data_IF_901117109070
#
_entry.id   IF_901117109070
#
_cell.length_a   1.000
_cell.length_b   1.000
_cell.length_c   1.000
_cell.angle_alpha   90.00
_cell.angle_beta   90.00
_cell.angle_gamma   90.00
#
_symmetry.space_group_name_H-M   'P 1'
#
loop_
_entity.id
_entity.type
_entity.pdbx_description
1 polymer ?
#
# COMPACT_ATOMS: atom_id res chain seq x y z
N UNK A 1 27.72 -79.26 49.15
CA UNK A 1 27.09 -80.50 47.75
C UNK A 1 25.86 -80.17 47.47
N UNK A 2 24.69 -79.81 46.75
CA UNK A 2 24.58 -80.53 45.58
C UNK A 2 25.40 -79.61 44.05
N UNK A 3 26.07 -80.61 43.44
CA UNK A 3 26.69 -79.63 42.48
C UNK A 3 25.07 -80.27 41.26
N UNK A 4 25.07 -79.31 40.77
CA UNK A 4 23.87 -79.36 39.09
C UNK A 4 25.29 -79.98 38.15
N UNK A 5 24.65 -81.02 37.80
CA UNK A 5 25.15 -81.50 36.28
C UNK A 5 25.34 -80.12 35.42
N UNK A 6 25.77 -79.72 34.98
CA UNK A 6 25.89 -79.00 33.90
C UNK A 6 26.00 -79.47 32.46
N UNK A 7 24.49 -80.08 31.50
CA UNK A 7 24.23 -80.46 30.56
C UNK A 7 24.94 -79.40 29.06
N UNK A 8 25.82 -80.00 28.75
CA UNK A 8 26.30 -78.90 27.34
C UNK A 8 25.27 -78.88 26.43
N UNK A 9 24.36 -78.07 25.95
CA UNK A 9 23.61 -77.59 24.62
C UNK A 9 22.40 -76.83 24.30
N UNK A 10 22.35 -76.10 25.35
CA UNK A 10 20.47 -75.26 25.31
C UNK A 10 21.78 -73.82 25.41
N UNK A 11 22.03 -72.93 24.66
CA UNK A 11 21.75 -71.97 24.60
C UNK A 11 19.73 -71.22 24.96
N UNK A 12 19.74 -70.70 26.04
CA UNK A 12 18.85 -69.62 26.67
C UNK A 12 18.50 -69.07 24.80
N UNK A 13 17.02 -69.31 25.10
CA UNK A 13 15.83 -68.50 24.22
C UNK A 13 16.49 -67.11 23.98
N UNK A 14 16.66 -66.53 22.94
CA UNK A 14 16.87 -65.40 22.50
C UNK A 14 15.84 -64.16 23.32
N UNK A 15 15.73 -63.48 24.13
CA UNK A 15 14.77 -62.79 24.34
C UNK A 15 13.74 -62.33 22.85
N UNK A 16 12.23 -62.49 23.08
CA UNK A 16 11.78 -61.50 21.97
C UNK A 16 12.06 -60.19 21.90
N UNK A 17 12.01 -60.11 20.55
CA UNK A 17 12.91 -58.43 20.09
C UNK A 17 11.24 -57.52 20.85
N UNK A 18 11.68 -56.29 21.42
CA UNK A 18 11.13 -55.00 22.07
C UNK A 18 9.85 -55.00 20.96
N UNK A 19 8.43 -54.85 21.50
CA UNK A 19 7.94 -54.38 20.50
C UNK A 19 8.08 -53.29 20.03
N UNK A 20 7.89 -53.30 18.96
CA UNK A 20 8.11 -52.22 17.75
C UNK A 20 7.80 -50.78 18.51
N UNK A 21 8.21 -49.38 18.64
CA UNK A 21 7.65 -48.43 19.32
C UNK A 21 5.86 -48.45 18.76
N UNK A 22 5.42 -48.12 19.51
CA UNK A 22 3.97 -47.30 19.21
C UNK A 22 3.89 -46.37 18.22
N UNK A 23 3.72 -46.46 17.25
CA UNK A 23 3.56 -45.71 16.45
C UNK A 23 3.02 -44.30 16.47
N UNK A 24 3.55 -43.24 16.21
CA UNK A 24 3.96 -41.78 16.86
C UNK A 24 2.40 -41.51 16.93
N UNK A 25 1.52 -40.95 17.81
CA UNK A 25 0.38 -40.95 18.52
C UNK A 25 -0.10 -40.37 17.02
N UNK A 26 -1.33 -40.37 16.08
CA UNK A 26 -1.31 -40.02 14.59
C UNK A 26 -2.13 -38.99 15.07
N UNK A 27 -1.48 -37.95 14.39
CA UNK A 27 -1.92 -36.94 14.63
C UNK A 27 -2.92 -37.11 13.87
N UNK A 28 -4.46 -36.67 15.06
CA UNK A 28 -5.58 -36.21 14.71
C UNK A 28 -5.07 -34.93 14.69
N UNK A 29 -4.94 -34.65 13.29
CA UNK A 29 -4.89 -33.07 12.93
C UNK A 29 -6.16 -32.97 13.41
N UNK A 30 -6.25 -31.31 14.38
CA UNK A 30 -7.05 -30.98 15.25
C UNK A 30 -7.87 -30.96 14.00
N UNK A 31 -9.17 -31.52 14.11
CA UNK A 31 -10.87 -31.30 13.28
C UNK A 31 -11.35 -30.16 14.17
N UNK A 32 -11.19 -28.61 14.60
CA UNK A 32 -10.53 -28.13 15.40
C UNK A 32 -9.85 -26.62 15.17
N UNK A 33 -8.90 -27.21 14.27
CA UNK A 33 -8.59 -25.61 13.93
C UNK A 33 -10.11 -25.04 12.93
N UNK A 34 -10.36 -24.27 13.75
CA UNK A 34 -11.28 -23.35 12.61
C UNK A 34 -10.27 -22.98 11.32
N UNK A 35 -11.17 -23.28 10.16
CA UNK A 35 -10.11 -23.31 9.24
C UNK A 35 -9.45 -22.01 9.15
N UNK A 36 -8.06 -21.41 9.56
CA UNK A 36 -7.68 -19.73 9.40
C UNK A 36 -7.71 -19.71 7.97
N UNK A 37 -8.81 -19.08 7.74
CA UNK A 37 -9.12 -18.47 5.87
C UNK A 37 -7.91 -17.52 5.46
N UNK A 38 -6.92 -18.44 4.75
CA UNK A 38 -6.10 -17.24 4.45
C UNK A 38 -6.54 -16.87 3.10
N UNK A 39 -6.38 -15.43 2.96
CA UNK A 39 -5.90 -15.22 1.65
C UNK A 39 -7.53 -14.73 0.62
N UNK A 40 -8.26 -13.58 0.33
CA UNK A 40 -8.37 -12.83 -0.25
C UNK A 40 -7.34 -13.14 -1.39
N UNK A 41 -7.42 -14.39 -2.69
CA UNK A 41 -6.50 -14.65 -4.09
C UNK A 41 -6.86 -13.34 -5.02
N UNK A 42 -6.29 -12.49 -5.28
CA UNK A 42 -6.29 -11.25 -6.29
C UNK A 42 -5.33 -11.77 -7.62
N UNK A 43 -5.80 -11.65 -8.96
CA UNK A 43 -5.40 -11.98 -9.76
C UNK A 43 -5.12 -10.62 -10.42
N UNK A 44 -6.25 -9.73 -10.41
CA UNK A 44 -6.28 -8.58 -11.47
C UNK A 44 -5.97 -7.34 -10.38
N UNK A 45 -4.99 -5.89 -11.22
CA UNK A 45 -5.04 -5.21 -10.38
C UNK A 45 -6.17 -3.88 -9.60
N UNK A 46 -7.43 -4.10 -10.48
CA UNK A 46 -8.66 -3.90 -9.58
C UNK A 46 -9.24 -4.52 -9.06
N UNK A 47 -9.12 -6.07 -8.32
CA UNK A 47 -9.19 -6.61 -7.54
C UNK A 47 -8.26 -6.46 -6.08
N UNK A 48 -6.99 -6.22 -6.00
CA UNK A 48 -6.20 -5.39 -5.75
C UNK A 48 -6.60 -4.62 -4.66
N UNK A 49 -7.06 -3.03 -5.24
CA UNK A 49 -7.08 -2.23 -5.14
C UNK A 49 -8.70 -1.62 -5.61
N UNK A 50 -9.90 -2.68 -5.06
CA UNK A 50 -11.53 -2.30 -5.38
C UNK A 50 -11.38 -1.42 -5.49
N UNK A 51 -12.77 -0.64 -5.97
CA UNK A 51 -13.17 0.91 -6.03
C UNK A 51 -14.08 0.78 -4.43
N UNK A 52 -14.49 2.24 -4.38
CA UNK A 52 -15.11 2.35 -2.85
C UNK A 52 -16.37 3.32 -3.12
N UNK A 53 -17.08 2.95 -3.28
CA UNK A 53 -18.57 4.24 -3.46
C UNK A 53 -18.72 4.29 -1.89
N UNK A 54 -19.12 6.14 -2.43
CA UNK A 54 -19.87 6.73 -0.94
C UNK A 54 -20.57 5.95 -0.61
N UNK A 55 -20.97 5.45 0.63
CA UNK A 55 -22.25 4.97 1.60
C UNK A 55 -22.27 3.11 1.38
N UNK A 56 -20.82 3.18 1.18
CA UNK A 56 -20.84 1.59 0.47
C UNK A 56 -20.14 0.98 2.53
N UNK A 57 -21.11 -0.01 2.88
CA UNK A 57 -20.82 -0.04 4.42
C UNK A 57 -19.47 -0.99 4.20
N UNK A 58 -18.21 -0.84 3.90
CA UNK A 58 -17.12 -1.24 4.17
C UNK A 58 -16.75 -1.29 5.65
N UNK A 59 -16.22 -2.42 6.37
CA UNK A 59 -15.56 -2.38 7.59
C UNK A 59 -14.01 -1.60 7.45
N UNK A 60 -14.53 -0.18 8.11
CA UNK A 60 -13.55 0.86 7.43
C UNK A 60 -12.10 0.82 8.47
N UNK A 61 -12.32 -0.84 8.65
CA UNK A 61 -10.98 -0.72 9.39
C UNK A 61 -9.95 -2.27 8.94
N UNK A 62 -10.86 -2.64 7.88
CA UNK A 62 -9.77 -4.22 7.94
C UNK A 62 -8.82 -4.15 7.06
N UNK A 63 -7.65 -4.01 8.02
CA UNK A 63 -6.40 -4.42 6.93
C UNK A 63 -6.30 -6.01 7.11
N UNK A 64 -6.01 -6.64 5.63
CA UNK A 64 -6.54 -7.39 5.53
C UNK A 64 -4.86 -7.92 4.32
N UNK A 65 -4.60 -9.54 4.70
CA UNK A 65 -3.47 -10.19 3.75
C UNK A 65 -4.37 -10.45 2.24
N UNK A 66 -4.16 -10.00 1.23
CA UNK A 66 -4.42 -10.25 0.14
C UNK A 66 -2.80 -11.09 -0.84
N UNK A 67 -3.44 -11.94 -1.07
CA UNK A 67 -2.35 -12.69 -1.90
C UNK A 67 -2.84 -12.49 -3.18
N UNK A 68 -1.41 -11.77 -3.62
CA UNK A 68 -1.60 -11.44 -5.71
C UNK A 68 -1.26 -13.21 -6.28
N UNK A 69 -1.86 -13.83 -6.72
CA UNK A 69 -1.77 -14.69 -6.99
C UNK A 69 -0.96 -15.10 -8.32
N UNK A 70 -0.39 -14.45 -9.36
CA UNK A 70 0.79 -14.11 -10.78
C UNK A 70 1.75 -14.27 -9.83
N UNK A 71 2.22 -13.78 -8.95
CA UNK A 71 3.34 -13.92 -8.28
C UNK A 71 3.28 -14.47 -6.69
N UNK A 72 2.39 -14.94 -6.50
CA UNK A 72 2.39 -16.19 -5.19
C UNK A 72 2.52 -14.68 -4.40
N UNK A 73 2.50 -13.50 -4.07
CA UNK A 73 2.76 -12.74 -3.11
C UNK A 73 1.80 -12.53 -2.01
N UNK A 74 2.26 -12.49 -0.46
CA UNK A 74 1.05 -12.20 0.37
C UNK A 74 1.53 -10.51 0.52
N UNK A 75 0.80 -9.64 0.16
CA UNK A 75 0.56 -8.51 0.80
C UNK A 75 -0.58 -7.86 1.80
N UNK A 76 0.16 -6.86 2.84
CA UNK A 76 -0.88 -6.82 3.64
C UNK A 76 -1.73 -5.42 3.37
N UNK A 77 -2.91 -5.67 3.44
CA UNK A 77 -3.35 -3.99 2.73
C UNK A 77 -3.97 -3.65 3.93
N UNK A 78 -3.42 -2.10 4.07
CA UNK A 78 -4.36 -1.38 5.05
C UNK A 78 -4.64 -0.48 3.90
N UNK A 79 -6.41 0.00 4.62
CA UNK A 79 -7.24 0.71 4.54
C UNK A 79 -7.26 1.50 5.44
N UNK A 80 -7.11 2.95 5.98
CA UNK A 80 -7.31 3.69 7.45
C UNK A 80 -7.54 5.32 6.23
N UNK A 81 -8.08 6.11 6.86
CA UNK A 81 -7.88 7.11 6.41
C UNK A 81 -6.57 7.67 6.40
N UNK A 82 -6.45 8.90 5.67
CA UNK A 82 -5.03 9.49 5.19
C UNK A 82 -5.12 10.69 6.01
N UNK A 83 -4.09 10.83 7.27
CA UNK A 83 -3.93 12.33 7.72
C UNK A 83 -3.22 13.28 7.31
N UNK A 84 -3.66 14.43 7.70
CA UNK A 84 -2.34 15.50 7.51
C UNK A 84 -0.92 15.30 7.89
N UNK A 85 -0.67 14.20 9.02
CA UNK A 85 0.21 13.41 9.38
C UNK A 85 1.27 12.90 8.52
N UNK A 86 0.28 11.80 7.63
CA UNK A 86 1.04 10.87 6.80
C UNK A 86 1.21 11.94 5.40
N UNK A 87 0.52 12.71 5.14
CA UNK A 87 1.43 13.69 4.04
C UNK A 87 2.34 13.93 4.44
N UNK A 88 2.49 14.81 5.55
CA UNK A 88 3.87 15.63 6.33
C UNK A 88 5.16 14.63 5.94
N UNK A 89 5.00 13.49 6.34
CA UNK A 89 5.61 12.47 6.27
C UNK A 89 6.44 12.17 4.80
N UNK A 90 5.45 12.50 3.77
CA UNK A 90 5.83 12.52 2.48
C UNK A 90 6.35 13.66 1.21
N UNK A 91 5.68 14.34 1.83
CA UNK A 91 5.71 15.87 1.40
C UNK A 91 7.17 16.22 0.66
N UNK A 92 8.10 15.75 1.32
CA UNK A 92 9.45 16.45 0.62
C UNK A 92 9.90 15.66 -0.03
N UNK A 93 9.44 14.55 -0.88
CA UNK A 93 9.53 13.77 -1.85
C UNK A 93 8.35 13.80 -2.84
N UNK A 94 7.46 14.48 -2.50
CA UNK A 94 6.56 15.14 -3.71
C UNK A 94 6.72 16.52 -4.01
N UNK A 95 7.58 17.19 -3.00
CA UNK A 95 8.10 18.46 -3.51
C UNK A 95 9.18 18.53 -4.48
N UNK A 96 10.00 17.58 -4.25
CA UNK A 96 11.42 17.89 -4.75
C UNK A 96 11.73 16.88 -5.71
N UNK A 97 11.55 15.37 -4.93
CA UNK A 97 11.41 14.20 -6.01
C UNK A 97 11.30 14.03 -6.98
N UNK A 98 11.91 13.92 -8.22
CA UNK A 98 11.45 13.21 -9.27
C UNK A 98 10.79 12.01 -9.87
N UNK A 99 10.33 11.70 -10.53
CA UNK A 99 9.89 10.27 -10.63
C UNK A 99 10.80 9.23 -11.28
N UNK A 100 10.93 7.88 -10.67
CA UNK A 100 11.43 6.74 -11.07
C UNK A 100 12.66 6.56 -10.62
N UNK A 101 13.26 7.62 -9.58
CA UNK A 101 14.17 7.72 -9.13
C UNK A 101 13.60 7.37 -7.32
N UNK A 102 15.31 6.50 -6.96
CA UNK A 102 15.14 6.55 -5.64
C UNK A 102 15.59 7.26 -4.83
N UNK A 103 15.26 7.80 -3.47
CA UNK A 103 15.80 8.85 -2.78
C UNK A 103 15.96 8.33 -1.22
N UNK A 104 16.75 8.99 0.17
CA UNK A 104 17.06 8.32 1.10
C UNK A 104 16.39 9.83 1.70
N UNK A 105 15.49 9.49 2.52
CA UNK A 105 14.56 10.73 3.07
C UNK A 105 15.68 11.66 4.53
N UNK A 106 15.96 13.05 3.87
CA UNK A 106 16.69 13.89 4.22
C UNK A 106 16.17 14.36 5.68
N UNK A 107 17.16 14.46 6.09
CA UNK A 107 17.32 14.67 7.78
C UNK A 107 16.33 16.00 7.94
N UNK A 108 15.63 15.82 9.13
CA UNK A 108 14.79 17.46 9.54
C UNK A 108 15.52 18.39 9.78
N UNK A 109 17.01 18.47 9.77
CA UNK A 109 17.50 19.49 9.55
C UNK A 109 18.03 20.20 8.10
N UNK A 110 18.31 19.41 7.24
CA UNK A 110 18.31 19.43 6.15
C UNK A 110 17.11 20.07 5.36
N UNK A 111 15.88 19.58 5.65
CA UNK A 111 14.54 19.97 5.04
C UNK A 111 14.39 21.10 5.62
N UNK A 112 14.92 21.79 6.50
CA UNK A 112 14.83 23.03 7.40
C UNK A 112 15.39 23.90 6.44
N UNK A 113 16.90 23.52 6.42
CA UNK A 113 17.80 24.10 5.52
C UNK A 113 16.95 24.52 3.76
N UNK A 114 15.88 23.28 2.85
CA UNK A 114 15.49 23.59 1.91
C UNK A 114 14.52 24.54 1.98
N UNK A 115 13.84 24.70 3.05
CA UNK A 115 12.54 26.07 3.67
C UNK A 115 12.95 26.79 3.18
N UNK A 116 14.48 26.97 4.01
CA UNK A 116 15.20 28.77 4.32
C UNK A 116 15.32 28.92 2.70
N UNK A 117 15.72 28.57 1.95
CA UNK A 117 16.29 28.55 0.78
C UNK A 117 14.81 28.95 -0.07
N UNK A 118 14.19 28.32 0.10
CA UNK A 118 13.08 28.74 -0.95
C UNK A 118 12.44 29.90 -0.50
N UNK A 119 12.74 29.60 0.98
CA UNK A 119 11.92 31.46 1.06
C UNK A 119 12.41 32.44 1.14
N UNK A 120 13.71 32.39 0.69
CA UNK A 120 15.13 33.28 0.17
C UNK A 120 15.24 33.59 -1.01
N UNK A 121 13.88 32.70 -1.99
CA UNK A 121 13.81 32.06 -3.94
C UNK A 121 15.29 32.29 -4.70
N UNK A 122 15.82 31.41 -3.36
CA UNK A 122 17.26 30.77 -4.85
C UNK A 122 16.37 29.85 -5.08
N UNK A 123 17.09 29.67 -6.23
CA UNK A 123 16.70 28.41 -7.50
C UNK A 123 15.93 27.03 -6.79
N UNK A 124 14.77 26.62 -7.43
CA UNK A 124 14.37 25.35 -6.73
C UNK A 124 15.35 24.24 -6.64
N UNK A 125 15.28 23.72 -4.85
CA UNK A 125 16.09 22.79 -4.19
C UNK A 125 15.51 21.64 -5.25
N UNK A 126 16.38 20.53 -6.05
CA UNK A 126 15.76 19.26 -6.27
C UNK A 126 16.89 18.16 -5.13
N UNK A 127 15.81 17.19 -4.80
CA UNK A 127 16.81 15.87 -3.67
C UNK A 127 17.48 15.64 -5.24
N UNK A 128 19.12 14.93 -4.20
CA UNK A 128 19.80 14.16 -4.57
C UNK A 128 19.39 12.48 -4.57
N UNK A 129 19.07 12.05 -6.02
CA UNK A 129 19.31 10.58 -5.96
C UNK A 129 19.73 10.06 -5.21
N UNK A 130 19.61 8.57 -5.17
CA UNK A 130 20.18 7.43 -4.71
C UNK A 130 21.08 6.66 -5.81
N UNK A 131 22.09 7.43 -6.59
CA UNK A 131 22.79 6.40 -7.56
C UNK A 131 23.18 5.30 -7.51
N UNK A 132 23.25 4.70 -6.51
CA UNK A 132 23.49 3.10 -6.23
C UNK A 132 22.59 2.27 -5.43
N UNK A 133 20.92 2.30 -5.52
CA UNK A 133 19.94 2.25 -4.99
C UNK A 133 19.64 0.74 -5.03
N UNK A 134 19.49 -0.23 -3.97
CA UNK A 134 19.19 -1.87 -4.32
C UNK A 134 18.27 -2.31 -3.41
N UNK A 135 16.92 -2.15 -3.92
CA UNK A 135 15.42 -2.20 -3.28
C UNK A 135 15.70 -3.82 -3.22
N UNK A 136 15.32 -3.88 -1.51
CA UNK A 136 14.98 -5.13 -1.40
C UNK A 136 13.51 -5.14 -1.60
N UNK A 137 13.38 -6.71 -2.44
CA UNK A 137 12.20 -7.46 -2.13
C UNK A 137 11.67 -7.53 -0.94
N UNK A 138 10.78 -7.23 -0.53
CA UNK A 138 10.13 -7.87 1.25
C UNK A 138 9.37 -8.70 1.34
N UNK A 139 9.58 -9.91 1.33
CA UNK A 139 8.16 -11.21 1.92
C UNK A 139 6.87 -10.67 1.61
N UNK A 140 6.22 -9.79 2.77
CA UNK A 140 5.33 -9.38 2.43
C UNK A 140 5.26 -7.92 3.12
N UNK A 141 4.76 -7.55 1.82
CA UNK A 141 5.11 -6.00 1.70
C UNK A 141 3.71 -5.33 2.10
N UNK A 142 3.68 -4.42 2.37
CA UNK A 142 2.36 -2.76 2.92
C UNK A 142 1.96 -2.14 2.01
N UNK A 143 0.41 -2.59 1.58
CA UNK A 143 -0.03 -1.64 0.31
C UNK A 143 -0.72 -0.79 1.16
N UNK A 144 -1.09 0.92 1.24
CA UNK A 144 -1.92 1.62 1.69
C UNK A 144 -3.21 1.60 0.30
N UNK A 145 -4.33 0.84 0.35
CA UNK A 145 -5.35 1.39 -0.79
C UNK A 145 -5.69 2.70 0.11
N UNK A 146 -5.35 4.28 0.11
CA UNK A 146 -5.61 5.20 -0.17
C UNK A 146 -7.01 5.33 -0.66
N UNK A 147 -7.90 6.67 -0.11
CA UNK A 147 -9.01 7.40 -1.13
C UNK A 147 -8.59 7.92 -2.45
N UNK A 148 -7.39 7.95 -2.39
CA UNK A 148 -6.59 8.47 -4.12
C UNK A 148 -6.30 7.28 -4.75
N UNK A 149 -6.54 5.88 -3.95
CA UNK A 149 -6.13 5.01 -4.90
C UNK A 149 -7.60 4.22 -4.97
N UNK A 150 -8.96 4.14 -4.03
CA UNK A 150 -10.10 3.71 -3.83
C UNK A 150 -10.72 4.62 -4.65
N UNK A 151 -11.29 5.70 -4.41
CA UNK A 151 -12.36 6.52 -4.70
C UNK A 151 -12.19 6.71 -6.50
N UNK A 152 -13.70 5.93 -7.18
CA UNK A 152 -14.16 6.41 -8.46
C UNK A 152 -14.48 8.04 -8.58
N UNK A 153 -13.86 8.05 -10.16
CA UNK A 153 -14.48 8.94 -10.97
C UNK A 153 -15.80 9.58 -11.05
N UNK A 154 -16.19 8.45 -10.92
CA UNK A 154 -18.12 8.35 -10.70
C UNK A 154 -18.96 8.26 -9.56
N UNK A 155 -18.15 9.25 -8.54
CA UNK A 155 -18.54 8.57 -6.84
C UNK A 155 -19.90 9.11 -6.83
N UNK A 156 -20.81 8.87 -5.84
CA UNK A 156 -22.05 9.06 -5.31
C UNK A 156 -22.32 10.17 -4.59
N UNK A 157 -22.98 11.15 -5.13
CA UNK A 157 -22.94 12.39 -4.36
C UNK A 157 -24.44 12.56 -3.22
N UNK A 158 -24.30 12.42 -2.41
CA UNK A 158 -25.75 12.56 -1.51
C UNK A 158 -25.90 13.82 -1.12
N UNK A 159 -25.35 14.79 -1.33
CA UNK A 159 -25.37 15.99 -0.39
C UNK A 159 -25.72 17.42 -1.79
N UNK A 160 -27.01 16.82 -2.05
CA UNK A 160 -27.55 17.63 -3.15
C UNK A 160 -27.85 19.39 -2.89
N UNK A 161 -27.08 20.43 -2.96
CA UNK A 161 -27.24 21.87 -2.49
C UNK A 161 -28.07 22.89 -3.86
N UNK A 162 -27.80 21.74 -4.97
CA UNK A 162 -28.13 22.50 -6.02
C UNK A 162 -29.63 22.24 -6.36
N UNK A 163 -30.69 21.60 -5.43
CA UNK A 163 -32.26 21.67 -4.94
C UNK A 163 -32.44 20.52 -6.45
N UNK A 164 -32.10 19.45 -6.87
CA UNK A 164 -32.42 17.96 -7.66
C UNK A 164 -33.12 17.14 -6.62
N UNK A 165 -33.49 18.23 -5.64
CA UNK A 165 -34.31 17.38 -4.53
C UNK A 165 -35.69 16.22 -5.78
N UNK A 166 -36.09 14.88 -6.19
CA UNK A 166 -36.64 14.52 -7.27
C UNK A 166 -38.36 14.50 -5.73
N UNK A 167 -38.84 14.69 -6.66
CA UNK A 167 -40.74 15.54 -5.48
C UNK A 167 -40.76 14.76 -4.13
N UNK A 168 -40.31 13.63 -3.80
CA UNK A 168 -41.05 12.67 -2.90
C UNK A 168 -39.70 12.35 -1.68
N UNK A 169 -38.72 13.34 -1.15
CA UNK A 169 -38.04 13.83 -0.37
C UNK A 169 -37.31 12.21 -0.33
N UNK A 170 -36.41 11.64 -1.15
CA UNK A 170 -35.31 10.67 -1.11
C UNK A 170 -34.32 11.19 -0.65
N UNK A 171 -33.52 10.24 0.33
CA UNK A 171 -32.41 10.96 1.06
C UNK A 171 -31.07 9.79 0.76
N UNK A 172 -31.09 9.83 -0.66
CA UNK A 172 -30.58 9.32 -1.81
C UNK A 172 -29.51 9.61 -2.38
N UNK A 173 -28.56 9.28 -3.07
CA UNK A 173 -27.82 10.10 -4.23
C UNK A 173 -28.18 10.57 -4.98
N UNK A 174 -27.54 12.03 -5.67
CA UNK A 174 -28.35 12.94 -6.53
C UNK A 174 -27.07 12.52 -7.80
N UNK A 175 -28.48 11.52 -8.99
CA UNK A 175 -27.83 11.32 -9.80
C UNK A 175 -27.59 12.82 -11.10
N UNK A 176 -28.11 13.55 -11.13
CA UNK A 176 -27.50 14.61 -12.08
C UNK A 176 -26.09 15.82 -11.37
N UNK A 177 -26.03 15.70 -9.79
CA UNK A 177 -24.91 15.86 -9.02
C UNK A 177 -23.75 15.38 -9.51
N UNK A 178 -24.08 13.70 -9.63
CA UNK A 178 -22.63 12.65 -9.73
C UNK A 178 -22.68 12.95 -11.40
N UNK A 179 -23.62 12.87 -12.08
CA UNK A 179 -23.15 12.76 -13.55
C UNK A 179 -22.37 13.95 -13.92
N UNK A 180 -22.69 15.04 -13.50
CA UNK A 180 -22.72 16.67 -13.75
C UNK A 180 -20.74 16.43 -13.08
N UNK A 181 -20.30 16.26 -12.14
CA UNK A 181 -19.65 15.77 -11.20
C UNK A 181 -18.25 14.78 -12.02
N UNK A 182 -18.88 13.92 -12.46
CA UNK A 182 -18.33 12.74 -13.17
C UNK A 182 -17.22 13.22 -13.96
N UNK A 183 -18.24 14.08 -15.30
CA UNK A 183 -18.22 14.51 -16.52
C UNK A 183 -17.07 15.69 -15.84
N UNK A 184 -17.32 16.53 -15.55
CA UNK A 184 -15.82 17.25 -14.98
C UNK A 184 -15.04 17.02 -14.08
N UNK A 185 -14.93 15.73 -13.88
CA UNK A 185 -13.76 15.18 -13.63
C UNK A 185 -13.05 14.72 -14.61
N UNK A 186 -14.16 13.84 -15.64
CA UNK A 186 -13.31 13.34 -16.47
C UNK A 186 -12.42 14.08 -17.52
N UNK A 187 -13.01 15.52 -17.49
CA UNK A 187 -12.55 16.92 -18.43
C UNK A 187 -11.28 17.27 -17.86
N UNK A 188 -11.26 17.08 -16.63
CA UNK A 188 -10.32 17.26 -15.86
C UNK A 188 -8.46 16.16 -15.77
N UNK A 189 -7.77 17.18 -16.64
CA UNK A 189 -6.74 15.99 -16.68
C UNK A 189 -6.16 16.16 -14.73
N UNK A 190 -5.69 14.97 -14.22
CA UNK A 190 -5.03 14.34 -12.98
C UNK A 190 -4.12 13.67 -13.51
N UNK A 191 -3.04 14.24 -12.02
CA UNK A 191 -1.92 13.15 -11.69
C UNK A 191 -1.91 12.59 -10.38
N UNK A 192 -2.34 11.34 -10.41
CA UNK A 192 -2.33 10.53 -9.00
C UNK A 192 -0.67 9.85 -9.09
N UNK A 193 0.08 10.38 -7.58
CA UNK A 193 1.45 10.21 -7.25
C UNK A 193 1.35 8.96 -5.98
N UNK A 194 1.85 8.43 -6.26
CA UNK A 194 2.35 6.81 -5.50
C UNK A 194 3.65 6.74 -4.87
N UNK A 195 4.13 6.80 -3.86
CA UNK A 195 5.30 7.15 -3.01
C UNK A 195 5.28 5.18 -2.25
N UNK A 196 6.33 4.84 -3.24
CA UNK A 196 6.35 2.80 -3.10
C UNK A 196 7.62 3.59 -2.09
N UNK A 197 8.15 2.53 -0.88
CA UNK A 197 9.19 2.48 0.01
C UNK A 197 9.39 0.94 0.46
N UNK A 198 10.90 0.83 0.35
CA UNK A 198 11.69 -0.49 0.55
C UNK A 198 12.86 -0.11 1.80
N UNK A 199 13.72 -0.99 2.09
CA UNK A 199 15.19 -0.83 2.30
C UNK A 199 15.87 -1.05 1.40
N UNK A 200 17.14 -0.29 1.97
CA UNK A 200 18.40 -0.60 0.69
C UNK A 200 19.43 -1.31 1.54
N UNK A 201 19.73 -2.06 0.57
CA UNK A 201 20.46 -3.42 0.57
C UNK A 201 21.99 -3.07 1.35
N UNK A 202 22.24 -3.62 2.01
CA UNK A 202 23.73 -2.88 2.82
C UNK A 202 24.93 -3.82 1.89
N UNK A 203 24.53 -5.39 1.40
CA UNK A 203 25.60 -5.75 0.05
C UNK A 203 24.91 -6.53 -0.57
N UNK A 204 24.86 -6.84 -1.36
CA UNK A 204 24.65 -7.28 -3.21
C UNK A 204 24.47 -8.33 -2.66
N UNK A 205 24.77 -9.95 -1.43
CA UNK A 205 24.64 -10.59 -1.61
C UNK A 205 23.78 -11.31 -0.15
N UNK A 206 22.46 -10.83 0.38
CA UNK A 206 21.89 -11.52 1.40
C UNK A 206 20.66 -12.01 1.02
N UNK A 207 20.37 -13.73 1.54
CA UNK A 207 19.40 -14.28 1.59
C UNK A 207 19.05 -14.26 2.95
N UNK A 208 18.08 -13.70 2.88
CA UNK A 208 17.22 -13.73 4.54
C UNK A 208 17.06 -12.67 5.57
N UNK A 209 16.21 -12.15 6.23
CA UNK A 209 15.38 -11.43 6.94
C UNK A 209 15.82 -10.58 7.45
N UNK A 210 17.54 -10.08 7.44
CA UNK A 210 18.21 -9.18 8.13
C UNK A 210 18.39 -7.69 7.38
N UNK A 211 17.42 -7.42 7.01
CA UNK A 211 17.44 -6.00 6.36
C UNK A 211 18.05 -4.63 7.15
N UNK A 212 18.91 -4.48 7.44
CA UNK A 212 19.66 -3.50 8.22
C UNK A 212 19.87 -2.59 7.48
N UNK A 213 19.03 -2.14 6.26
CA UNK A 213 19.07 -1.12 5.32
C UNK A 213 18.47 0.06 5.79
N UNK A 214 18.87 1.32 5.51
CA UNK A 214 18.07 2.11 5.43
C UNK A 214 16.61 2.42 4.36
N UNK A 215 15.66 3.03 4.69
CA UNK A 215 14.29 3.01 4.29
C UNK A 215 14.71 3.97 2.88
N UNK A 216 14.26 3.53 1.61
CA UNK A 216 14.73 4.32 -0.01
C UNK A 216 12.68 4.18 0.06
N UNK A 217 12.93 5.26 -0.55
CA UNK A 217 11.54 5.79 -1.49
C UNK A 217 11.76 6.19 -3.16
N UNK A 218 10.52 6.14 -3.55
CA UNK A 218 10.58 5.92 -5.10
C UNK A 218 9.37 6.78 -5.12
N UNK A 219 8.55 8.45 -6.00
CA UNK A 219 7.57 8.32 -6.67
C UNK A 219 7.71 7.78 -7.87
N UNK A 220 6.00 7.91 -8.10
CA UNK A 220 5.90 7.26 -9.41
C UNK A 220 4.57 8.12 -9.29
N UNK A 221 4.41 9.06 -10.53
CA UNK A 221 3.25 9.90 -11.04
C UNK A 221 2.38 8.94 -12.06
N UNK A 222 1.07 8.98 -11.88
CA UNK A 222 0.44 8.28 -12.91
C UNK A 222 -0.94 9.19 -13.40
N UNK A 223 -1.29 9.00 -14.82
CA UNK A 223 -2.47 9.53 -15.20
C UNK A 223 -3.45 9.15 -14.81
N UNK A 224 -3.83 8.37 -14.23
CA UNK A 224 -5.12 7.92 -13.75
C UNK A 224 -5.26 6.89 -12.78
N UNK A 225 -6.63 6.60 -11.98
CA UNK A 225 -6.44 5.61 -10.71
C UNK A 225 -6.28 4.75 -10.97
N UNK A 226 -6.63 3.62 -12.17
CA UNK A 226 -6.50 2.31 -13.22
C UNK A 226 -4.53 2.40 -13.16
N UNK A 227 -4.18 3.44 -13.67
CA UNK A 227 -2.91 3.07 -13.92
C UNK A 227 -1.94 3.29 -12.79
N UNK A 228 -2.16 4.04 -11.77
CA UNK A 228 -2.12 4.13 -10.33
C UNK A 228 -2.15 2.69 -9.61
N UNK A 229 -3.26 2.16 -9.62
CA UNK A 229 -3.54 0.49 -9.10
C UNK A 229 -3.15 -0.68 -9.83
N UNK A 230 -2.47 -0.29 -11.03
CA UNK A 230 -1.73 -1.22 -11.46
C UNK A 230 -0.59 -0.97 -11.21
N UNK A 231 0.05 0.01 -10.73
CA UNK A 231 1.81 0.03 -10.56
C UNK A 231 1.66 -0.65 -9.17
N UNK A 232 1.14 0.28 -8.47
CA UNK A 232 1.02 -0.69 -6.91
C UNK A 232 0.58 -1.75 -6.85
N UNK A 233 -0.46 -2.57 -7.88
CA UNK A 233 -0.31 -4.55 -7.93
C UNK A 233 1.09 -4.79 -8.58
N UNK A 234 2.04 -4.10 -9.22
CA UNK A 234 3.40 -5.20 -9.77
C UNK A 234 4.14 -4.61 -9.19
N UNK A 235 4.44 -3.21 -8.05
CA UNK A 235 5.53 -2.73 -7.35
C UNK A 235 5.61 -3.62 -6.12
N UNK A 236 4.19 -3.91 -5.68
CA UNK A 236 4.13 -4.95 -4.32
C UNK A 236 4.40 -6.04 -4.95
N UNK A 237 3.42 -6.86 -5.66
CA UNK A 237 3.57 -8.26 -6.39
C UNK A 237 4.76 -8.96 -6.55
N UNK A 238 5.30 -7.95 -7.46
CA UNK A 238 6.46 -8.19 -8.49
C UNK A 238 7.67 -8.08 -7.62
N UNK A 239 7.73 -6.99 -7.24
CA UNK A 239 8.96 -6.43 -6.72
C UNK A 239 9.12 -6.20 -4.85
N UNK A 240 7.82 -6.55 -4.25
CA UNK A 240 7.86 -6.73 -2.76
C UNK A 240 7.91 -5.90 -2.41
N UNK A 241 7.63 -4.31 -2.86
CA UNK A 241 7.76 -3.30 -2.31
C UNK A 241 6.94 -2.49 -1.60
N UNK A 242 6.95 -1.77 -0.55
CA UNK A 242 5.70 -1.40 0.12
C UNK A 242 4.98 -0.27 -0.42
N UNK A 243 3.47 -0.04 -0.90
CA UNK A 243 3.03 1.42 -1.15
C UNK A 243 2.55 2.27 0.48
N UNK A 244 3.34 3.17 0.55
CA UNK A 244 3.46 3.59 1.73
C UNK A 244 2.97 5.28 1.27
N UNK A 245 2.54 6.01 0.77
CA UNK A 245 1.53 7.09 0.65
C UNK A 245 1.15 7.05 -1.06
N UNK A 246 -0.07 7.59 -0.95
CA UNK A 246 -0.83 8.07 -2.33
C UNK A 246 -1.33 8.96 -2.08
N UNK A 247 -1.47 10.01 -3.16
CA UNK A 247 -2.71 11.44 -3.47
C UNK A 247 -3.06 11.47 -4.95
N UNK A 248 -3.80 12.56 -5.22
CA UNK A 248 -4.25 12.99 -6.57
C UNK A 248 -4.23 13.95 -6.24
N UNK A 249 -3.55 15.31 -7.25
CA UNK A 249 -3.98 16.25 -8.12
C UNK A 249 -4.50 16.68 -9.46
N UNK A 250 -4.65 17.86 -9.44
CA UNK A 250 -4.79 18.50 -10.86
C UNK A 250 -3.52 18.64 -11.71
N UNK A 251 -3.33 17.69 -13.00
CA UNK A 251 -2.53 18.00 -13.77
C UNK A 251 -2.56 20.06 -13.83
N UNK A 252 -1.04 20.52 -13.56
CA UNK A 252 -0.16 21.90 -13.55
C UNK A 252 -0.70 22.16 -12.23
N UNK A 253 -1.09 21.99 -11.30
CA UNK A 253 -1.41 22.31 -9.98
C UNK A 253 -0.63 21.71 -8.94
N UNK A 254 0.74 21.04 -9.55
CA UNK A 254 1.32 20.52 -8.52
C UNK A 254 2.41 21.14 -8.22
N UNK A 255 3.29 20.58 -7.81
CA UNK A 255 4.51 20.99 -6.89
C UNK A 255 5.55 21.72 -7.54
N UNK A 256 5.57 20.90 -9.36
CA UNK A 256 6.57 21.86 -9.98
C UNK A 256 6.27 23.01 -10.75
N UNK A 257 4.91 23.02 -11.20
CA UNK A 257 3.91 24.19 -11.31
C UNK A 257 3.60 25.46 -10.47
N UNK A 258 3.44 25.03 -9.59
CA UNK A 258 2.87 26.16 -8.23
C UNK A 258 3.90 25.92 -6.96
N UNK A 259 4.60 26.96 -6.24
CA UNK A 259 4.61 26.83 -4.67
C UNK A 259 4.14 27.21 -4.06
N UNK A 260 3.09 26.72 -3.61
CA UNK A 260 1.73 27.40 -3.08
C UNK A 260 1.58 26.55 -1.55
N UNK A 261 0.53 27.04 -0.75
CA UNK A 261 0.03 26.13 0.43
C UNK A 261 -0.65 24.64 0.13
N UNK A 262 -0.54 23.96 0.80
CA UNK A 262 -1.15 22.39 0.39
C UNK A 262 -2.78 22.86 1.14
N UNK A 263 -3.47 22.68 0.06
CA UNK A 263 -4.61 22.24 0.12
C UNK A 263 -5.53 21.04 0.93
N UNK A 264 -5.85 20.26 1.68
CA UNK A 264 -6.08 19.22 1.42
C UNK A 264 -7.81 19.27 0.93
N UNK A 265 -8.27 18.13 0.05
CA UNK A 265 -9.89 18.24 -0.68
C UNK A 265 -10.41 16.73 0.23
N UNK A 266 -11.29 16.90 0.50
CA UNK A 266 -12.08 15.75 1.14
C UNK A 266 -12.62 14.73 0.03
N UNK A 267 -13.56 15.77 -0.92
CA UNK A 267 -13.50 14.81 -2.04
C UNK A 267 -12.72 14.78 -3.50
N UNK A 268 -12.74 13.61 -4.20
CA UNK A 268 -12.20 13.70 -5.64
C UNK A 268 -12.67 14.63 -6.39
N UNK A 269 -13.90 15.23 -6.62
CA UNK A 269 -14.49 15.64 -7.38
C UNK A 269 -14.19 17.54 -7.45
N UNK A 270 -13.42 17.76 -5.85
CA UNK A 270 -13.21 18.93 -5.65
C UNK A 270 -12.06 19.70 -6.18
N UNK A 271 -11.09 18.92 -6.88
CA UNK A 271 -9.85 19.13 -8.11
C UNK A 271 -10.58 19.37 -9.16
N UNK A 272 -11.55 19.25 -9.76
CA UNK A 272 -12.22 19.40 -10.96
C UNK A 272 -12.74 20.78 -10.79
N UNK A 273 -13.23 21.68 -9.53
CA UNK A 273 -13.60 22.43 -9.60
C UNK A 273 -12.62 23.48 -9.74
N UNK A 274 -12.75 25.23 -10.69
CA UNK A 274 -12.11 26.22 -10.80
C UNK A 274 -11.37 26.60 -9.43
N UNK A 275 -10.09 26.77 -9.09
CA UNK A 275 -9.56 27.19 -7.85
C UNK A 275 -8.93 28.59 -8.66
N UNK A 276 -9.44 30.01 -7.82
CA UNK A 276 -9.14 31.31 -8.10
C UNK A 276 -7.55 31.65 -7.42
N UNK A 277 -7.14 31.06 -6.68
CA UNK A 277 -5.70 31.48 -6.01
C UNK A 277 -4.62 30.28 -6.78
N UNK A 278 -3.96 30.63 -7.93
CA UNK A 278 -2.74 30.28 -8.19
C UNK A 278 -1.49 29.92 -6.83
N UNK A 279 -1.70 30.37 -6.09
CA UNK A 279 -0.74 29.71 -5.08
C UNK A 279 -1.58 28.44 -3.83
N UNK A 280 -2.08 27.78 -4.61
CA UNK A 280 -2.59 26.86 -3.70
C UNK A 280 -2.24 25.60 -4.34
N UNK A 281 -1.71 24.40 -3.74
CA UNK A 281 -1.70 22.98 -4.66
C UNK A 281 -3.14 22.18 -3.76
N UNK A 282 -3.98 21.89 -4.58
CA UNK A 282 -5.06 21.07 -4.06
C UNK A 282 -4.43 19.49 -4.09
N UNK A 283 -4.52 18.65 -3.39
CA UNK A 283 -4.58 17.34 -2.88
C UNK A 283 -5.37 16.53 -2.49
N UNK A 284 -6.06 15.55 -3.17
CA UNK A 284 -6.59 14.62 -2.86
C UNK A 284 -6.30 13.74 -2.07
N UNK A 285 -6.47 13.22 -0.97
CA UNK A 285 -5.75 12.01 0.00
C UNK A 285 -6.66 11.39 1.27
#
# INVERSE_FOLDING_TARGET
>A
MPQFLNIPGMVPPRPPPPPPPPPPPGTIHSLLETPFHPELEVETPAAFMPVQYSGESFLDIASRVTRIAPFRRSVFVTRHHVHAADFEEHEWLLKHGSTELWYEKPSKAHLRSIKTLESNRWAPYELLPLLNARPVSLETPKAWASAAMTTPTDDDIYDCTSGHTVDDGYAGTCHQCTDDKSEALESTPLVYCLVMSTCQASDPFIHGAHFNGRQIYKLIKCGSREAAVAEAFYAAGVNGWNIAFSCTMRLGEDFEERSGKVKKMDELWMLADEEEDKNVVRVFY
#
